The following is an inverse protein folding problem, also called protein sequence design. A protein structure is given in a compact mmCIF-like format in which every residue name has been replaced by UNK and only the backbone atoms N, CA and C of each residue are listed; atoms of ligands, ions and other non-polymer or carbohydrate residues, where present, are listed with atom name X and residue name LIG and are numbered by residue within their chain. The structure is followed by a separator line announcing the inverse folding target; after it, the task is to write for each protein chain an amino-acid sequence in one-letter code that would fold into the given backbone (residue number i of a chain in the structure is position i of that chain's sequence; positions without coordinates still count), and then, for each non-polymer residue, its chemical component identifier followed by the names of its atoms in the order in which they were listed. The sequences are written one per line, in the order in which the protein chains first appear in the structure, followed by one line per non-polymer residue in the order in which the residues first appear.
data_IF_021673810162
#
_entry.id   IF_021673810162
#
_cell.length_a   1.000
_cell.length_b   1.000
_cell.length_c   1.000
_cell.angle_alpha   90.00
_cell.angle_beta   90.00
_cell.angle_gamma   90.00
#
_symmetry.space_group_name_H-M   'P 1'
#
loop_
_entity.id
_entity.type
_entity.pdbx_description
1 polymer ?
#
# COMPACT_ATOMS: atom_id res chain seq x y z
N UNK A 1 -23.72 8.40 -16.93
CA UNK A 1 -23.33 8.95 -16.44
C UNK A 1 -23.08 9.22 -15.93
N UNK A 2 -23.23 8.89 -15.43
CA UNK A 2 -22.79 9.49 -15.06
C UNK A 2 -22.28 9.05 -14.80
N UNK A 3 -22.09 8.84 -14.26
CA UNK A 3 -21.87 9.51 -13.89
C UNK A 3 -21.74 10.15 -13.04
N UNK A 4 -21.89 9.94 -12.91
CA UNK A 4 -21.99 10.17 -12.23
C UNK A 4 -21.48 10.64 -12.06
N UNK A 5 -21.76 10.59 -11.74
CA UNK A 5 -21.70 11.56 -11.23
C UNK A 5 -20.64 11.44 -10.56
N UNK A 6 -20.69 11.37 -10.48
CA UNK A 6 -20.12 12.00 -9.95
C UNK A 6 -19.65 11.97 -9.67
N UNK A 7 -20.01 12.28 -9.24
CA UNK A 7 -18.11 12.74 -8.80
C UNK A 7 -17.52 12.01 -8.60
N UNK A 8 -17.64 11.46 -8.46
CA UNK A 8 -16.94 10.87 -8.07
C UNK A 8 -17.03 10.17 -8.51
N UNK A 9 -17.03 9.73 -9.18
CA UNK A 9 -16.96 8.47 -9.74
C UNK A 9 -16.00 8.50 -10.60
N UNK A 10 -15.79 8.77 -10.75
CA UNK A 10 -15.22 8.55 -11.36
C UNK A 10 -14.34 7.83 -11.54
N UNK A 11 -13.82 8.15 -11.45
CA UNK A 11 -12.97 7.77 -11.15
C UNK A 11 -12.30 6.39 -10.71
N UNK A 12 -13.35 5.82 -10.54
CA UNK A 12 -13.13 4.29 -9.89
C UNK A 12 -12.47 3.36 -11.20
N UNK A 13 -12.31 3.66 -11.92
CA UNK A 13 -11.79 2.38 -13.14
C UNK A 13 -10.37 3.22 -13.26
N UNK A 14 -9.63 1.76 -13.03
CA UNK A 14 -8.28 2.14 -13.32
C UNK A 14 -7.36 1.99 -14.22
N UNK A 15 -6.27 1.59 -14.45
CA UNK A 15 -5.68 1.64 -15.58
C UNK A 15 -4.24 1.15 -15.12
N UNK A 16 -3.32 1.08 -16.26
CA UNK A 16 -2.21 0.39 -16.19
C UNK A 16 -1.67 1.55 -15.80
N UNK A 17 -2.13 2.57 -15.82
CA UNK A 17 -1.06 3.94 -15.27
C UNK A 17 -2.24 4.92 -14.30
N UNK A 18 -3.19 4.69 -14.25
CA UNK A 18 -3.80 5.04 -13.17
C UNK A 18 -4.54 4.32 -12.04
N UNK A 19 -4.20 4.89 -10.97
CA UNK A 19 -4.77 4.43 -9.67
C UNK A 19 -6.32 4.88 -9.05
N UNK A 20 -7.24 3.53 -9.56
CA UNK A 20 -8.63 3.47 -9.08
C UNK A 20 -8.32 3.89 -7.42
N UNK A 21 -9.61 4.89 -7.10
CA UNK A 21 -9.95 5.14 -5.39
C UNK A 21 -10.20 3.77 -4.89
N UNK A 22 -10.50 2.77 -5.64
CA UNK A 22 -10.73 1.55 -4.88
C UNK A 22 -9.52 0.53 -4.63
N UNK A 23 -8.71 0.85 -5.78
CA UNK A 23 -7.31 0.21 -5.61
C UNK A 23 -6.53 0.89 -4.60
N UNK A 24 -6.98 2.57 -4.33
CA UNK A 24 -6.33 3.07 -3.33
C UNK A 24 -6.32 2.36 -1.91
N UNK A 25 -7.62 3.16 -1.55
CA UNK A 25 -8.41 2.18 -0.58
C UNK A 25 -7.63 0.86 0.09
N UNK A 26 -7.96 -0.39 -0.99
CA UNK A 26 -7.25 -1.37 -0.60
C UNK A 26 -6.05 -1.37 0.14
N UNK A 27 -5.10 -0.52 -0.80
CA UNK A 27 -3.53 -0.20 -0.61
C UNK A 27 -3.41 0.08 0.83
N UNK A 28 -4.36 1.19 1.54
CA UNK A 28 -3.84 2.09 2.54
C UNK A 28 -4.70 1.46 3.72
N UNK A 29 -6.12 0.96 3.39
CA UNK A 29 -6.99 0.72 4.66
C UNK A 29 -6.87 -0.95 4.47
N UNK A 30 -6.51 -1.89 3.43
CA UNK A 30 -6.28 -3.43 3.34
C UNK A 30 -7.85 -4.06 3.16
N UNK A 31 -7.81 -5.15 3.21
CA UNK A 31 -8.44 -6.48 3.18
C UNK A 31 -8.16 -7.52 4.64
N UNK A 32 -9.69 -7.18 5.27
CA UNK A 32 -9.56 -7.81 6.22
C UNK A 32 -11.03 -9.09 6.20
N UNK A 33 -10.44 -10.25 6.77
CA UNK A 33 -11.21 -11.33 6.36
C UNK A 33 -11.48 -11.76 7.97
N UNK A 34 -12.61 -12.35 8.57
CA UNK A 34 -12.67 -13.25 9.55
C UNK A 34 -12.76 -14.64 9.35
N UNK A 35 -12.08 -15.64 9.85
CA UNK A 35 -11.92 -17.02 9.89
C UNK A 35 -12.90 -17.72 11.10
N UNK A 36 -13.88 -18.32 11.06
CA UNK A 36 -14.78 -18.96 11.87
C UNK A 36 -13.97 -19.97 12.57
N UNK A 37 -13.14 -21.03 11.62
CA UNK A 37 -12.37 -22.04 12.18
C UNK A 37 -11.49 -21.45 12.74
N UNK A 38 -10.50 -21.13 12.68
CA UNK A 38 -9.31 -20.55 13.14
C UNK A 38 -9.44 -19.02 13.32
N UNK A 39 -8.47 -18.45 14.14
CA UNK A 39 -8.24 -17.11 15.27
C UNK A 39 -9.70 -16.80 15.98
N UNK A 40 -10.44 -17.78 16.15
CA UNK A 40 -11.89 -17.87 17.18
C UNK A 40 -12.19 -16.48 16.57
N UNK A 41 -12.27 -17.07 15.02
CA UNK A 41 -13.55 -15.58 14.38
C UNK A 41 -12.82 -14.40 14.70
N UNK A 42 -12.13 -14.19 14.61
CA UNK A 42 -10.90 -12.65 14.75
C UNK A 42 -10.95 -12.26 13.25
N UNK A 43 -10.99 -11.46 12.92
CA UNK A 43 -10.55 -10.24 11.90
C UNK A 43 -8.88 -10.83 11.81
N UNK A 44 -8.65 -10.37 10.37
CA UNK A 44 -7.08 -11.18 10.51
C UNK A 44 -7.18 -10.13 9.08
N UNK A 45 -5.65 -9.26 8.55
CA UNK A 45 -5.45 -8.90 7.67
C UNK A 45 -4.82 -9.31 6.80
N UNK A 46 -5.54 -9.90 5.51
CA UNK A 46 -5.15 -10.56 4.27
C UNK A 46 -4.08 -10.17 3.64
N UNK A 47 -4.01 -8.82 3.25
CA UNK A 47 -3.06 -7.77 1.91
C UNK A 47 -3.79 -6.37 2.05
N UNK A 48 -2.63 -5.71 1.35
CA UNK A 48 -2.83 -3.91 1.94
C UNK A 48 -3.06 -3.24 3.11
N UNK A 49 -3.38 -2.78 3.23
CA UNK A 49 -3.20 -1.95 4.76
C UNK A 49 -1.27 -0.83 5.31
N UNK A 50 -1.31 -0.54 3.77
CA UNK A 50 -0.08 0.12 3.96
C UNK A 50 -0.22 1.64 4.46
N UNK A 51 -1.29 2.27 4.66
CA UNK A 51 -1.43 3.50 5.26
C UNK A 51 -1.43 3.48 6.66
N UNK A 52 -1.48 4.83 6.93
CA UNK A 52 -1.88 5.04 8.51
C UNK A 52 -3.25 4.71 8.49
N UNK A 53 -4.17 4.33 7.56
CA UNK A 53 -5.56 4.30 8.00
C UNK A 53 -5.44 2.88 8.00
N UNK A 54 -4.78 1.96 7.32
CA UNK A 54 -4.97 0.53 7.60
C UNK A 54 -3.91 0.37 9.27
N UNK A 55 -3.30 0.78 9.49
CA UNK A 55 -2.76 1.02 11.08
C UNK A 55 -4.14 1.59 12.41
N UNK A 56 -4.53 2.57 12.01
CA UNK A 56 -5.74 3.16 12.25
C UNK A 56 -6.76 1.61 12.13
N UNK A 57 -7.05 0.86 11.69
CA UNK A 57 -8.06 -0.01 11.34
C UNK A 57 -7.75 -1.52 12.44
N UNK A 58 -5.83 -1.38 11.91
CA UNK A 58 -4.99 -2.74 13.31
C UNK A 58 -5.93 -2.58 14.73
N UNK A 59 -5.60 -1.19 15.23
CA UNK A 59 -5.84 -0.81 16.86
C UNK A 59 -7.40 -0.94 16.55
N UNK A 60 -8.09 -0.47 15.68
CA UNK A 60 -9.84 -0.45 15.96
C UNK A 60 -10.29 -2.32 16.19
N UNK A 61 -9.72 -2.79 15.34
CA UNK A 61 -10.05 -4.61 15.63
C UNK A 61 -8.99 -5.01 16.40
N UNK A 62 -8.68 -4.25 17.55
CA UNK A 62 -7.38 -5.42 18.26
C UNK A 62 -6.67 -6.20 17.79
N UNK A 63 -5.71 -6.21 16.78
CA UNK A 63 -4.78 -6.39 16.62
C UNK A 63 -3.57 -6.23 16.59
N UNK A 64 -3.08 -6.93 17.21
CA UNK A 64 -1.82 -6.20 17.37
C UNK A 64 -0.61 -6.43 16.19
N UNK A 65 0.03 -5.02 16.53
CA UNK A 65 1.41 -4.78 15.32
C UNK A 65 2.60 -4.26 16.01
N UNK A 66 3.67 -4.37 15.32
CA UNK A 66 5.32 -4.39 15.84
C UNK A 66 6.04 -3.12 14.86
N UNK A 67 6.21 -1.96 14.99
CA UNK A 67 6.82 -1.21 14.38
C UNK A 67 8.16 -1.69 14.36
N UNK A 68 8.90 -2.08 13.58
CA UNK A 68 10.47 -2.58 13.76
C UNK A 68 11.30 -1.66 13.42
N UNK A 69 11.03 -0.59 12.29
CA UNK A 69 11.71 0.33 12.01
C UNK A 69 11.25 1.34 11.26
N UNK A 70 12.01 2.64 11.29
CA UNK A 70 11.47 3.72 11.05
C UNK A 70 12.60 4.69 9.86
N UNK A 71 12.25 4.52 8.90
CA UNK A 71 13.41 5.00 8.22
C UNK A 71 12.99 7.23 8.22
N UNK A 72 14.44 7.40 8.16
CA UNK A 72 13.81 8.94 8.33
C UNK A 72 13.19 9.77 6.92
N UNK A 73 12.45 8.58 5.84
CA UNK A 73 11.39 9.61 4.91
C UNK A 73 9.86 9.54 5.31
N UNK A 74 9.95 8.71 6.69
CA UNK A 74 8.61 7.95 7.69
C UNK A 74 8.42 6.90 7.50
N UNK A 75 9.00 6.09 5.89
CA UNK A 75 8.29 4.33 6.36
C UNK A 75 8.44 3.82 7.20
N UNK A 76 7.70 3.30 7.50
CA UNK A 76 7.77 2.13 8.85
C UNK A 76 7.85 0.42 8.37
N UNK A 77 8.06 -0.43 9.10
CA UNK A 77 8.43 -1.53 8.48
C UNK A 77 7.82 -2.38 10.32
N UNK A 78 7.49 -3.50 9.51
CA UNK A 78 7.20 -4.24 10.92
C UNK A 78 6.17 -5.49 10.71
N UNK A 79 5.51 -5.87 11.63
CA UNK A 79 4.70 -6.95 11.77
C UNK A 79 3.71 -6.93 11.90
N UNK A 80 2.60 -7.94 11.61
CA UNK A 80 1.44 -7.96 12.03
C UNK A 80 0.86 -9.24 12.71
N UNK A 81 0.52 -9.35 14.27
CA UNK A 81 0.24 -10.46 14.59
C UNK A 81 -0.18 -11.52 14.41
N UNK A 82 -1.52 -11.35 13.50
CA UNK A 82 -1.78 -12.25 13.03
C UNK A 82 -2.62 -12.02 11.21
N UNK A 83 -1.09 -11.67 10.72
CA UNK A 83 -1.36 -11.62 9.06
C UNK A 83 -1.65 -12.34 8.16
N UNK A 84 -2.07 -13.15 7.39
CA UNK A 84 -2.36 -14.37 6.60
C UNK A 84 -1.03 -14.60 6.13
N UNK A 85 0.23 -13.73 6.12
CA UNK A 85 1.43 -14.02 5.14
C UNK A 85 2.50 -14.40 6.27
N UNK A 86 2.70 -15.22 6.73
CA UNK A 86 4.05 -15.34 7.58
C UNK A 86 5.11 -14.34 8.00
N UNK A 87 5.95 -14.18 6.47
CA UNK A 87 6.94 -13.23 6.67
C UNK A 87 6.28 -11.85 7.12
N UNK A 88 4.87 -11.33 6.97
CA UNK A 88 4.61 -10.20 7.65
C UNK A 88 4.21 -10.36 8.96
N UNK A 89 4.31 -11.09 9.50
CA UNK A 89 4.21 -11.69 11.00
C UNK A 89 5.50 -11.77 11.67
N UNK A 90 6.46 -12.55 11.17
CA UNK A 90 7.33 -12.50 11.86
C UNK A 90 9.04 -11.84 11.34
N UNK A 91 8.80 -11.70 10.23
CA UNK A 91 10.09 -11.23 9.28
C UNK A 91 10.05 -9.35 8.73
N UNK A 92 9.75 -8.85 9.43
CA UNK A 92 9.21 -7.52 8.97
C UNK A 92 8.70 -7.01 7.32
N UNK A 93 7.96 -8.20 6.82
CA UNK A 93 7.39 -7.94 5.41
C UNK A 93 6.28 -6.67 5.37
N UNK A 94 5.78 -6.05 6.63
CA UNK A 94 4.76 -5.48 6.29
C UNK A 94 5.44 -4.09 6.70
N UNK A 95 5.17 -2.93 5.54
CA UNK A 95 5.63 -1.58 4.97
C UNK A 95 4.27 -0.77 5.09
N UNK A 96 4.73 0.60 6.07
CA UNK A 96 3.83 1.42 5.88
C UNK A 96 3.95 2.97 5.36
N UNK A 97 3.74 3.66 4.79
CA UNK A 97 3.55 4.86 3.86
C UNK A 97 4.00 5.85 5.17
N UNK A 98 4.77 7.08 5.29
CA UNK A 98 4.31 7.68 6.12
C UNK A 98 3.26 8.14 6.93
N UNK A 99 3.33 8.34 7.73
CA UNK A 99 2.06 8.79 8.72
C UNK A 99 1.00 10.56 7.87
N UNK A 100 1.78 11.16 7.24
CA UNK A 100 1.45 12.44 7.04
C UNK A 100 0.94 11.98 5.40
N UNK A 101 0.75 10.64 4.86
CA UNK A 101 0.29 10.68 3.75
C UNK A 101 -0.92 10.60 3.89
N UNK A 102 -2.13 10.80 2.93
CA UNK A 102 -3.03 10.52 2.49
C UNK A 102 -3.87 9.75 1.18
N UNK A 103 -4.38 9.35 0.66
CA UNK A 103 -5.28 8.50 0.11
C UNK A 103 -4.98 9.25 -1.13
N UNK A 104 -4.88 10.47 -1.51
CA UNK A 104 -4.50 10.92 -2.60
C UNK A 104 -2.75 11.20 -2.68
N UNK A 105 -2.20 11.23 -1.84
CA UNK A 105 -0.79 10.93 -1.90
C UNK A 105 -0.34 9.50 -2.31
N UNK A 106 -1.32 8.33 -1.97
CA UNK A 106 -1.01 7.25 -2.46
C UNK A 106 -1.55 7.13 -4.25
N UNK A 107 -2.42 7.39 -4.25
CA UNK A 107 -2.77 7.92 -5.79
C UNK A 107 -1.64 8.18 -6.79
N UNK A 108 -1.74 9.55 -6.13
CA UNK A 108 -0.97 10.14 -6.82
C UNK A 108 0.50 8.93 -7.03
N UNK A 109 1.27 8.38 -6.43
CA UNK A 109 2.56 8.23 -6.05
C UNK A 109 2.19 7.18 -7.07
N UNK A 110 1.06 6.26 -6.98
CA UNK A 110 0.97 4.67 -7.68
C UNK A 110 0.86 5.61 -9.19
N UNK A 111 0.53 6.56 -9.44
CA UNK A 111 -0.14 6.85 -11.04
C UNK A 111 1.38 7.41 -11.61
N UNK A 112 2.22 8.11 -10.61
CA UNK A 112 3.82 8.78 -10.64
C UNK A 112 4.61 7.33 -11.19
N UNK A 113 4.44 5.88 -10.33
CA UNK A 113 5.61 5.48 -10.51
C UNK A 113 4.79 4.32 -11.77
N UNK A 114 3.84 4.62 -12.24
CA UNK A 114 3.19 3.24 -13.01
C UNK A 114 3.42 4.14 -14.70
N UNK A 115 3.70 5.54 -14.19
CA UNK A 115 3.63 6.38 -15.88
C UNK A 115 5.13 6.60 -16.24
N UNK A 116 6.18 6.10 -15.00
CA UNK A 116 7.92 6.33 -15.59
C UNK A 116 7.99 5.78 -16.86
N UNK A 117 8.71 6.11 -17.67
CA UNK A 117 9.03 5.89 -19.13
C UNK A 117 9.30 3.70 -18.84
N UNK A 118 10.48 3.41 -17.95
CA UNK A 118 10.55 2.30 -17.76
C UNK A 118 9.54 1.52 -17.49
N UNK A 119 8.57 1.74 -16.93
CA UNK A 119 7.36 0.82 -16.36
C UNK A 119 6.19 0.97 -16.99
N UNK A 120 5.78 1.42 -18.08
CA UNK A 120 4.77 1.53 -18.89
C UNK A 120 4.04 0.23 -19.42
N UNK A 121 5.17 -0.64 -19.73
CA UNK A 121 4.77 -1.49 -20.03
C UNK A 121 5.34 -2.93 -19.20
N UNK A 122 5.31 -2.72 -17.98
CA UNK A 122 5.63 -3.69 -16.88
C UNK A 122 3.89 -4.82 -17.33
N UNK A 123 4.82 -6.33 -17.07
CA UNK A 123 3.73 -6.86 -16.91
C UNK A 123 2.83 -7.23 -15.74
N UNK A 124 1.97 -8.10 -15.57
CA UNK A 124 1.53 -8.13 -14.38
C UNK A 124 1.99 -9.18 -13.27
N UNK A 125 1.75 -8.70 -12.05
CA UNK A 125 2.47 -9.20 -10.91
C UNK A 125 3.86 -8.96 -10.68
N UNK A 126 4.19 -8.06 -11.28
CA UNK A 126 5.87 -7.34 -11.38
C UNK A 126 5.93 -6.83 -11.22
N UNK A 127 6.48 -6.12 -9.44
CA UNK A 127 6.69 -5.11 -9.39
C UNK A 127 7.59 -3.83 -9.81
N UNK A 128 6.57 -2.93 -10.13
CA UNK A 128 7.52 -1.47 -10.44
C UNK A 128 7.80 -0.85 -9.29
N UNK A 129 8.70 -0.06 -9.34
CA UNK A 129 9.97 0.52 -8.42
C UNK A 129 9.56 2.02 -9.36
N UNK A 130 9.66 3.50 -8.08
CA UNK A 130 9.77 4.55 -8.81
C UNK A 130 10.03 5.34 -7.24
N UNK A 131 10.21 6.66 -7.32
CA UNK A 131 10.91 7.63 -6.30
C UNK A 131 9.51 8.31 -6.58
N UNK A 132 8.69 8.83 -5.22
CA UNK A 132 7.80 9.84 -5.31
C UNK A 132 7.98 10.39 -3.61
N UNK A 133 7.96 11.79 -3.72
CA UNK A 133 7.70 12.53 -2.62
C UNK A 133 9.17 12.24 -1.23
N UNK A 134 10.46 10.93 -2.37
CA UNK A 134 11.32 10.92 -1.27
C UNK A 134 11.46 9.38 -0.18
N UNK A 135 10.06 8.72 -1.16
CA UNK A 135 9.52 7.42 -0.46
C UNK A 135 9.79 6.72 -1.72
N UNK A 136 10.28 5.05 -1.80
CA UNK A 136 10.59 4.07 -2.68
C UNK A 136 8.86 3.55 -2.82
N UNK A 137 8.62 3.73 -3.90
CA UNK A 137 7.10 3.11 -4.18
C UNK A 137 7.10 1.97 -5.25
N UNK A 138 6.38 1.01 -4.60
CA UNK A 138 6.03 -0.26 -5.58
C UNK A 138 4.74 -0.35 -5.66
N UNK A 139 4.26 -0.50 -6.94
CA UNK A 139 3.27 -0.83 -8.20
C UNK A 139 3.03 -1.99 -8.44
N UNK A 140 2.26 -2.70 -8.07
CA UNK A 140 1.59 -3.84 -8.94
C UNK A 140 0.58 -4.10 -10.10
N UNK A 141 0.26 -4.49 -10.66
CA UNK A 141 -0.65 -5.05 -11.71
C UNK A 141 -1.19 -6.05 -11.74
N UNK A 142 -2.37 -6.06 -11.91
CA UNK A 142 -3.47 -7.36 -12.04
C UNK A 142 -4.50 -7.50 -13.17
N UNK A 143 -4.59 -8.15 -14.25
CA UNK A 143 -5.46 -7.98 -15.27
C UNK A 143 -5.01 -6.15 -15.51
N UNK A 144 -4.30 -6.02 -16.01
CA UNK A 144 -3.71 -4.48 -16.83
C UNK A 144 -4.10 -3.61 -16.13
N UNK A 145 -4.59 -3.73 -15.08
CA UNK A 145 -4.50 -2.45 -14.07
C UNK A 145 -4.18 -2.35 -13.08
N UNK A 146 -3.77 -1.30 -12.27
CA UNK A 146 -3.10 -0.95 -10.77
C UNK A 146 -3.67 -1.90 -9.85
N UNK A 147 -3.28 -2.50 -9.11
CA UNK A 147 -4.12 -3.54 -8.14
C UNK A 147 -3.17 -2.93 -6.75
N UNK A 148 -2.14 -2.66 -6.64
CA UNK A 148 -1.65 -2.69 -5.37
C UNK A 148 -0.43 -1.35 -5.00
N UNK A 149 -0.58 -0.55 -4.86
CA UNK A 149 0.50 0.82 -4.13
C UNK A 149 0.98 0.70 -2.70
N UNK A 150 2.26 -0.03 -2.45
CA UNK A 150 2.67 -0.12 -1.26
C UNK A 150 4.07 0.66 -1.77
N UNK A 151 4.82 1.19 0.02
CA UNK A 151 6.34 1.65 0.17
C UNK A 151 6.89 0.03 0.27
N UNK A 152 8.38 0.46 -0.75
CA UNK A 152 9.07 -0.61 -1.05
C UNK A 152 9.78 -1.14 0.79
N UNK A 153 10.01 -2.36 0.85
CA UNK A 153 10.43 -2.55 2.50
C UNK A 153 11.96 -1.97 2.68
N UNK A 154 12.61 -1.58 1.50
CA UNK A 154 14.05 -1.12 1.29
C UNK A 154 13.85 0.50 1.47
N UNK A 155 14.04 1.01 1.78
CA UNK A 155 14.03 2.61 1.10
C UNK A 155 15.71 3.47 1.26
N UNK A 156 15.45 4.18 0.43
CA UNK A 156 16.96 4.94 0.27
C UNK A 156 17.84 4.79 1.44
N UNK A 157 18.69 5.28 1.81
CA UNK A 157 19.31 5.82 3.26
C UNK A 157 19.64 7.62 2.65
N UNK A 158 18.61 8.15 3.68
CA UNK A 158 18.63 9.11 3.45
C UNK A 158 19.65 10.12 4.71
N UNK A 159 21.04 10.10 4.27
CA UNK A 159 21.84 10.75 5.42
C UNK A 159 21.87 12.51 4.81
N UNK A 160 22.25 12.95 5.68
CA UNK A 160 22.74 14.06 5.47
C UNK A 160 23.81 14.19 3.97
N UNK A 161 22.96 15.28 3.33
CA UNK A 161 23.15 15.37 1.69
C UNK A 161 22.88 14.60 0.98
N UNK A 162 21.59 13.75 1.21
CA UNK A 162 21.17 12.13 0.26
C UNK A 162 20.09 13.49 -0.82
N UNK A 163 20.17 13.27 -2.16
CA UNK A 163 19.70 13.59 -3.14
C UNK A 163 18.87 12.14 -3.82
N UNK A 164 17.31 12.87 -3.75
CA UNK A 164 16.99 11.92 -4.39
C UNK A 164 17.08 11.63 -6.23
#
# INVERSE_FOLDING_TARGET
MGTGKTGRVLNTAGSGTTVSEFAAVHSTEGTFVRSLKKHGGRLRLVSGGHGQAGMNLLDKYGIGYKVLKTYPNGVRIGNIDNHKRPNKRLHGGQSWFPKSWTLKDVIKAGTHVAKLKVNRHFPDGKKMFGMYKGVRVVVIKTHGKIATVFPDTIQPNQKKGYKK
#
